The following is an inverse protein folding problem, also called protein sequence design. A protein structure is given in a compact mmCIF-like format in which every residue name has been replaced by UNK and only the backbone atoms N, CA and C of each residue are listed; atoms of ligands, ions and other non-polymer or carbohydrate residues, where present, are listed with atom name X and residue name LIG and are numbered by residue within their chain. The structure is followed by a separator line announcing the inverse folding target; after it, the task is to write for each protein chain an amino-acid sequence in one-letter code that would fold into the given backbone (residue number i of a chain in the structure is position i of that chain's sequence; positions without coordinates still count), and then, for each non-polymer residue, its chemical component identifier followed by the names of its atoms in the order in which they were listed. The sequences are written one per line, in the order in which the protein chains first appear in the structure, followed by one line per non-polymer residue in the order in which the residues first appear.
data_IF_003640090385
#
_entry.id   IF_003640090385
#
_cell.length_a   1.000
_cell.length_b   1.000
_cell.length_c   1.000
_cell.angle_alpha   90.00
_cell.angle_beta   90.00
_cell.angle_gamma   90.00
#
_symmetry.space_group_name_H-M   'P 1'
#
loop_
_entity.id
_entity.type
_entity.pdbx_description
1 polymer ?
#
# COMPACT_ATOMS: atom_id res chain seq x y z
N UNK A 1 50.69 28.48 22.08
CA UNK A 1 49.49 29.00 21.89
C UNK A 1 48.39 28.62 22.53
N UNK A 2 47.21 29.45 22.60
CA UNK A 2 46.47 29.98 23.48
C UNK A 2 45.03 28.53 23.46
N UNK A 3 44.32 27.98 24.65
CA UNK A 3 43.34 26.94 24.07
C UNK A 3 41.74 27.84 24.31
N UNK A 4 41.31 28.01 23.30
CA UNK A 4 39.99 28.60 23.48
C UNK A 4 38.79 27.52 24.27
N UNK A 5 38.80 27.58 25.46
CA UNK A 5 37.18 27.11 25.79
C UNK A 5 35.46 28.18 25.60
N UNK A 6 35.01 27.32 24.57
CA UNK A 6 33.59 27.58 25.37
C UNK A 6 32.46 26.36 25.60
N UNK A 7 31.85 26.37 26.14
CA UNK A 7 30.99 25.48 26.60
C UNK A 7 29.71 26.23 26.30
N UNK A 8 28.06 25.46 26.36
CA UNK A 8 27.29 25.68 26.00
C UNK A 8 26.41 24.68 26.42
N UNK A 9 25.65 25.00 28.01
CA UNK A 9 25.05 24.08 28.68
C UNK A 9 23.90 24.19 28.01
N UNK A 10 22.74 23.28 27.69
CA UNK A 10 21.58 23.21 27.55
C UNK A 10 20.58 22.66 28.50
N UNK A 11 19.74 23.49 29.09
CA UNK A 11 19.16 23.30 30.55
C UNK A 11 17.99 22.07 30.54
N UNK A 12 18.17 21.13 31.27
CA UNK A 12 17.09 20.23 31.85
C UNK A 12 16.03 21.51 32.37
N UNK A 13 14.90 20.81 31.56
CA UNK A 13 13.67 21.82 31.95
C UNK A 13 12.46 20.39 32.74
N UNK A 14 12.82 20.30 33.82
CA UNK A 14 12.04 19.60 35.00
C UNK A 14 10.61 19.94 34.79
N UNK A 15 9.58 19.35 34.07
CA UNK A 15 8.36 19.82 34.37
C UNK A 15 7.74 19.38 35.94
N UNK A 16 7.77 20.38 36.94
CA UNK A 16 7.11 20.01 38.10
C UNK A 16 5.40 19.91 38.46
N UNK A 17 4.95 18.58 38.27
CA UNK A 17 3.55 19.10 38.66
C UNK A 17 3.45 18.98 40.18
N UNK A 18 2.76 20.51 40.02
CA UNK A 18 2.15 21.32 41.51
C UNK A 18 1.06 20.06 41.96
N UNK A 19 0.84 19.12 42.84
CA UNK A 19 -0.36 18.66 43.74
C UNK A 19 -1.24 20.01 44.25
N UNK A 20 -2.08 20.27 43.94
CA UNK A 20 -3.64 21.19 44.86
C UNK A 20 -3.69 20.32 45.65
N UNK A 21 -4.03 20.57 46.39
CA UNK A 21 -5.15 19.88 48.20
C UNK A 21 -6.54 20.38 48.02
N UNK A 22 -7.25 19.55 47.63
CA UNK A 22 -9.28 19.81 47.85
C UNK A 22 -9.34 20.07 49.11
N UNK A 23 -9.87 21.78 49.13
CA UNK A 23 -10.13 21.89 50.43
C UNK A 23 -12.06 21.30 50.46
N UNK A 24 -12.53 20.51 51.59
CA UNK A 24 -13.77 20.23 51.36
C UNK A 24 -14.79 21.51 52.08
N UNK A 25 -15.53 21.86 51.32
CA UNK A 25 -17.04 22.60 51.45
C UNK A 25 -18.04 22.39 51.78
N UNK A 26 -18.67 22.01 53.12
CA UNK A 26 -19.91 21.49 53.57
C UNK A 26 -20.69 22.64 52.68
N UNK A 27 -21.45 22.39 51.42
CA UNK A 27 -22.66 23.15 51.87
C UNK A 27 -23.90 22.18 51.28
N UNK A 28 -25.44 21.89 52.82
CA UNK A 28 -26.59 21.94 52.00
C UNK A 28 -27.04 22.95 51.24
N UNK A 29 -27.89 22.47 50.49
CA UNK A 29 -28.63 23.65 48.97
C UNK A 29 -29.33 22.33 48.30
N UNK A 30 -30.54 22.52 48.38
CA UNK A 30 -31.61 21.31 47.85
C UNK A 30 -31.00 22.22 46.34
N UNK A 31 -31.60 21.39 45.08
CA UNK A 31 -31.92 21.53 43.79
C UNK A 31 -30.52 21.86 42.79
N UNK A 32 -30.13 20.96 41.92
CA UNK A 32 -29.59 21.20 40.43
C UNK A 32 -29.85 19.77 39.72
N UNK A 33 -29.81 19.72 38.70
CA UNK A 33 -30.26 18.77 38.09
C UNK A 33 -29.31 18.33 37.67
N UNK A 34 -28.91 16.77 37.62
CA UNK A 34 -27.80 15.96 37.11
C UNK A 34 -27.16 16.48 35.97
N UNK A 35 -26.30 17.16 35.56
CA UNK A 35 -25.60 16.76 34.11
C UNK A 35 -25.29 15.53 33.58
N UNK A 36 -25.43 14.70 32.83
CA UNK A 36 -25.23 13.76 32.31
C UNK A 36 -23.51 13.70 31.94
N UNK A 37 -22.97 12.69 32.90
CA UNK A 37 -21.91 12.27 32.35
C UNK A 37 -21.74 11.34 31.74
N UNK A 38 -21.19 12.21 30.18
CA UNK A 38 -20.93 11.19 29.22
C UNK A 38 -19.91 10.53 29.53
N UNK A 39 -20.00 8.66 29.76
CA UNK A 39 -19.33 8.40 29.67
C UNK A 39 -18.58 7.57 28.69
N UNK A 40 -17.37 8.29 28.26
CA UNK A 40 -16.58 7.80 26.95
C UNK A 40 -16.61 6.53 27.31
N UNK A 41 -17.65 5.78 26.26
CA UNK A 41 -17.72 4.07 25.52
C UNK A 41 -16.10 3.57 25.52
N UNK A 42 -15.71 2.47 25.80
CA UNK A 42 -14.49 2.11 25.20
C UNK A 42 -14.42 1.85 23.91
N UNK A 43 -13.89 2.01 22.86
CA UNK A 43 -14.03 2.05 21.04
C UNK A 43 -14.03 0.62 21.40
N UNK A 44 -15.13 -0.37 19.96
CA UNK A 44 -15.29 -1.36 19.93
C UNK A 44 -13.97 -2.04 19.74
N UNK A 45 -14.01 -3.51 19.67
CA UNK A 45 -12.29 -4.34 19.61
C UNK A 45 -12.22 -4.23 18.04
N UNK A 46 -12.66 -3.75 17.17
CA UNK A 46 -12.60 -3.88 15.87
C UNK A 46 -12.22 -2.81 15.25
N UNK A 47 -12.52 -1.84 16.26
CA UNK A 47 -11.62 -0.51 15.83
C UNK A 47 -10.28 -0.43 16.48
N UNK A 48 -10.39 -0.92 17.48
CA UNK A 48 -8.37 -1.23 18.11
C UNK A 48 -8.11 -1.93 17.09
N UNK A 49 -8.08 -3.06 16.32
CA UNK A 49 -7.64 -3.56 16.22
C UNK A 49 -7.47 -3.37 14.77
N UNK A 50 -8.09 -2.44 13.46
CA UNK A 50 -8.26 -1.66 12.61
C UNK A 50 -6.80 -0.53 12.82
N UNK A 51 -6.35 -0.12 13.99
CA UNK A 51 -5.72 0.96 14.51
C UNK A 51 -4.62 0.51 14.42
N UNK A 52 -4.35 -0.57 15.18
CA UNK A 52 -3.46 -1.31 15.15
C UNK A 52 -2.70 -2.12 14.03
N UNK A 53 -3.00 -2.26 13.61
CA UNK A 53 -3.07 -2.99 11.54
C UNK A 53 -2.75 -1.17 10.77
N UNK A 54 -3.03 -0.46 11.22
CA UNK A 54 -2.54 0.73 10.94
C UNK A 54 -1.58 1.32 11.06
N UNK A 55 -1.21 1.07 12.47
CA UNK A 55 0.43 1.15 12.91
C UNK A 55 1.33 0.38 12.17
N UNK A 56 0.84 -1.13 12.37
CA UNK A 56 1.79 -1.99 11.47
C UNK A 56 2.01 -1.33 10.21
N UNK A 57 0.89 -0.67 9.38
CA UNK A 57 1.29 -0.52 8.00
C UNK A 57 1.81 0.64 7.95
N UNK A 58 2.15 1.93 8.56
CA UNK A 58 2.19 2.67 8.80
C UNK A 58 3.90 2.57 8.81
N UNK A 59 4.15 1.83 9.93
CA UNK A 59 5.83 1.29 10.60
C UNK A 59 6.59 0.80 9.34
N UNK A 60 5.99 -0.54 8.23
CA UNK A 60 6.00 -1.02 7.35
C UNK A 60 6.53 -0.35 6.15
N UNK A 61 5.85 0.83 6.23
CA UNK A 61 5.79 1.75 4.76
C UNK A 61 7.19 2.47 5.31
N UNK A 62 7.45 2.92 6.55
CA UNK A 62 8.82 3.52 7.04
C UNK A 62 10.41 2.59 6.92
N UNK A 63 10.08 1.61 6.64
CA UNK A 63 10.80 0.50 6.69
C UNK A 63 11.06 -0.02 5.27
N UNK A 64 10.05 -0.12 4.47
CA UNK A 64 10.47 0.45 3.23
C UNK A 64 11.25 1.09 2.41
N UNK A 65 10.64 2.69 3.07
CA UNK A 65 11.50 3.80 2.56
C UNK A 65 12.87 3.52 2.86
N UNK A 66 13.36 2.99 4.26
CA UNK A 66 14.98 3.08 4.53
C UNK A 66 15.73 2.00 3.62
N UNK A 67 14.80 0.76 3.40
CA UNK A 67 15.68 -0.18 2.77
C UNK A 67 15.37 0.15 0.95
N UNK A 68 14.64 0.81 0.47
CA UNK A 68 14.59 1.44 -0.90
C UNK A 68 16.22 2.47 -1.14
N UNK A 69 16.05 3.10 -0.21
CA UNK A 69 17.50 4.00 -0.15
C UNK A 69 18.84 3.27 0.47
N UNK A 70 18.78 2.11 0.19
CA UNK A 70 19.95 1.01 0.47
C UNK A 70 20.43 1.42 2.17
N UNK A 71 19.55 2.21 2.87
CA UNK A 71 19.90 2.86 4.08
C UNK A 71 19.84 1.63 5.58
N UNK A 72 20.78 0.77 5.54
CA UNK A 72 20.87 -0.43 6.26
C UNK A 72 20.60 -0.13 8.39
N UNK A 73 21.13 1.19 7.92
CA UNK A 73 21.37 1.53 9.72
C UNK A 73 19.98 2.04 9.84
N UNK A 74 19.37 2.53 9.18
CA UNK A 74 17.67 3.19 8.98
C UNK A 74 16.89 1.93 9.42
N UNK A 75 16.57 1.05 8.56
CA UNK A 75 16.32 0.13 8.88
C UNK A 75 16.19 -0.96 9.94
N UNK A 76 17.55 -0.94 10.12
CA UNK A 76 17.25 -1.76 11.42
C UNK A 76 17.29 -0.91 12.94
N UNK A 77 17.08 0.27 12.85
CA UNK A 77 16.28 0.81 13.83
C UNK A 77 14.40 0.65 13.77
N UNK A 78 14.19 1.16 12.20
CA UNK A 78 12.81 0.82 11.92
C UNK A 78 12.34 -0.65 12.35
N UNK A 79 13.20 -1.15 12.58
CA UNK A 79 12.40 -2.65 12.48
C UNK A 79 11.84 -3.20 14.08
N UNK A 80 12.80 -2.31 14.75
CA UNK A 80 12.13 -2.17 16.48
C UNK A 80 10.25 -1.31 16.74
N UNK A 81 10.29 -0.76 15.42
CA UNK A 81 9.45 -0.11 15.15
C UNK A 81 7.95 -0.83 14.86
N UNK A 82 8.51 -1.56 13.82
CA UNK A 82 7.38 -2.48 13.04
C UNK A 82 7.35 -3.55 13.81
N UNK A 83 8.26 -4.16 14.88
CA UNK A 83 7.93 -5.04 15.83
C UNK A 83 7.20 -4.93 17.21
N UNK A 84 7.26 -3.17 17.65
CA UNK A 84 6.36 -3.10 18.64
C UNK A 84 5.30 -2.60 18.00
N UNK A 85 4.54 -2.28 16.38
CA UNK A 85 3.31 -2.22 16.07
C UNK A 85 2.82 -3.65 15.37
N UNK A 86 3.21 -4.59 15.49
CA UNK A 86 3.15 -6.31 15.53
C UNK A 86 2.73 -6.61 16.93
N UNK A 87 3.08 -6.19 18.28
CA UNK A 87 2.99 -7.10 19.76
C UNK A 87 1.90 -6.32 19.80
N UNK A 88 1.44 -4.82 19.50
CA UNK A 88 0.03 -3.92 19.44
C UNK A 88 -0.69 -4.76 18.81
N UNK A 89 -0.91 -5.02 18.03
CA UNK A 89 -1.48 -5.95 17.01
C UNK A 89 -1.45 -7.25 17.44
N UNK A 90 -1.01 -7.84 17.87
CA UNK A 90 -1.16 -9.26 19.05
C UNK A 90 -2.01 -8.98 20.08
N UNK A 91 -1.33 -8.14 20.90
CA UNK A 91 -2.75 -7.59 22.22
C UNK A 91 -4.25 -7.65 21.53
N UNK A 92 -4.27 -6.26 20.24
CA UNK A 92 -5.26 -6.55 19.62
C UNK A 92 -6.38 -7.49 19.20
N UNK A 93 -5.46 -8.00 18.22
CA UNK A 93 -6.31 -8.61 17.48
C UNK A 93 -5.24 -10.46 17.11
N UNK A 94 -4.68 -10.79 18.34
CA UNK A 94 -3.52 -12.38 18.64
C UNK A 94 -4.29 -13.42 17.11
N UNK A 95 -5.49 -13.42 16.80
CA UNK A 95 -5.64 -14.28 15.55
C UNK A 95 -5.58 -13.82 14.19
N UNK A 96 -5.02 -12.78 14.00
CA UNK A 96 -5.07 -11.97 12.52
C UNK A 96 -3.07 -11.88 12.76
N UNK A 97 -2.53 -11.23 14.28
CA UNK A 97 -0.94 -11.38 14.37
C UNK A 97 -0.51 -12.37 13.95
N UNK A 98 -1.13 -14.01 14.34
CA UNK A 98 -0.78 -15.37 13.78
C UNK A 98 -0.89 -15.68 12.60
N UNK A 99 -1.81 -15.06 11.44
CA UNK A 99 -1.38 -14.78 10.09
C UNK A 99 -0.59 -14.55 10.07
N UNK A 100 -0.02 -13.59 10.30
CA UNK A 100 1.22 -12.85 10.15
C UNK A 100 2.89 -12.93 10.29
N UNK A 101 2.75 -14.24 11.54
CA UNK A 101 3.61 -14.53 12.02
C UNK A 101 3.61 -15.92 11.59
N UNK A 102 3.26 -16.63 11.04
CA UNK A 102 2.83 -18.38 11.37
C UNK A 102 4.14 -19.11 10.51
N UNK A 103 4.85 -18.63 9.96
CA UNK A 103 6.06 -19.16 9.76
C UNK A 103 7.27 -18.07 8.99
N UNK A 104 8.52 -17.84 9.34
CA UNK A 104 9.08 -17.95 10.68
C UNK A 104 8.10 -17.31 11.77
N UNK A 105 8.85 -17.73 13.00
CA UNK A 105 8.14 -17.03 14.27
C UNK A 105 8.85 -15.45 14.44
N UNK A 106 10.14 -15.16 13.94
CA UNK A 106 10.55 -13.72 13.91
C UNK A 106 10.45 -13.88 12.29
N UNK A 107 9.68 -12.67 11.69
CA UNK A 107 9.32 -12.45 10.57
C UNK A 107 10.10 -11.55 9.77
N UNK A 108 11.37 -10.67 10.66
CA UNK A 108 12.16 -9.57 10.32
C UNK A 108 13.55 -9.80 11.56
N UNK A 109 14.45 -11.02 11.72
CA UNK A 109 15.39 -11.11 12.58
C UNK A 109 16.02 -10.41 12.45
N UNK A 110 17.18 -10.08 12.86
CA UNK A 110 18.41 -9.37 13.43
C UNK A 110 19.76 -9.80 12.29
N UNK A 111 19.40 -9.04 10.84
CA UNK A 111 20.49 -9.35 10.15
C UNK A 111 22.06 -8.38 10.11
N UNK A 112 22.97 -9.16 9.33
CA UNK A 112 24.41 -8.40 9.61
C UNK A 112 24.53 -7.67 8.22
N UNK A 113 23.82 -7.67 7.23
CA UNK A 113 23.69 -7.18 6.06
C UNK A 113 22.48 -7.12 5.43
N UNK A 114 22.28 -5.72 4.89
CA UNK A 114 20.97 -5.60 3.42
C UNK A 114 20.29 -6.52 2.61
N UNK A 115 21.34 -7.48 2.13
CA UNK A 115 20.94 -8.67 1.23
C UNK A 115 19.98 -9.67 2.14
N UNK A 116 20.20 -9.86 3.41
CA UNK A 116 19.52 -11.14 4.16
C UNK A 116 18.44 -10.18 4.64
N UNK A 117 18.36 -9.21 4.96
CA UNK A 117 17.23 -7.93 5.49
C UNK A 117 16.14 -7.98 4.56
N UNK A 118 16.29 -7.95 3.44
CA UNK A 118 15.78 -7.82 2.40
C UNK A 118 14.85 -8.76 1.90
N UNK A 119 15.77 -10.30 2.22
CA UNK A 119 14.84 -11.20 1.33
C UNK A 119 13.61 -11.27 2.93
N UNK A 120 14.21 -11.60 4.09
CA UNK A 120 12.89 -11.56 4.95
C UNK A 120 11.96 -10.85 5.16
N UNK A 121 12.10 -9.13 4.79
CA UNK A 121 11.13 -8.15 4.19
C UNK A 121 10.18 -8.16 3.08
N UNK A 122 10.79 -9.45 2.11
CA UNK A 122 10.47 -9.46 0.96
C UNK A 122 8.52 -10.01 1.68
N UNK A 123 8.80 -11.31 2.29
CA UNK A 123 7.86 -12.31 2.66
C UNK A 123 6.81 -11.51 3.58
N UNK A 124 7.47 -11.06 4.83
CA UNK A 124 6.63 -10.18 5.80
C UNK A 124 5.56 -8.86 5.42
N UNK A 125 6.35 -8.15 4.28
CA UNK A 125 5.83 -6.76 3.94
C UNK A 125 4.69 -7.47 2.94
N UNK A 126 4.59 -8.75 2.00
CA UNK A 126 3.47 -8.78 1.49
C UNK A 126 2.47 -9.48 1.96
N UNK A 127 2.58 -10.21 3.21
CA UNK A 127 1.60 -10.39 4.06
C UNK A 127 1.17 -9.39 4.44
N UNK A 128 1.97 -8.54 5.23
CA UNK A 128 1.39 -7.15 5.95
C UNK A 128 0.35 -6.61 4.96
N UNK A 129 0.94 -6.44 3.30
CA UNK A 129 0.12 -5.42 2.42
C UNK A 129 -0.96 -6.73 2.06
N UNK A 130 -1.16 -7.46 1.63
CA UNK A 130 -2.37 -8.33 1.36
C UNK A 130 -3.53 -8.04 2.60
N UNK A 131 -2.74 -8.18 3.52
CA UNK A 131 -4.06 -7.83 4.77
C UNK A 131 -4.15 -6.58 5.04
N UNK A 132 -3.54 -5.48 4.84
CA UNK A 132 -4.14 -4.24 4.49
C UNK A 132 -4.95 -4.15 3.38
N UNK A 133 -4.63 -4.41 2.85
CA UNK A 133 -5.90 -4.37 1.25
C UNK A 133 -6.72 -4.87 1.33
N UNK A 134 -7.10 -6.33 2.24
CA UNK A 134 -8.34 -6.92 1.95
C UNK A 134 -8.89 -6.33 2.74
N UNK A 135 -8.51 -5.68 4.19
CA UNK A 135 -9.20 -4.42 4.83
C UNK A 135 -9.62 -2.80 4.58
N UNK A 136 -9.02 -2.79 3.50
CA UNK A 136 -8.85 -1.35 2.76
C UNK A 136 -7.84 -0.02 3.75
N UNK A 137 -7.09 -0.50 4.84
CA UNK A 137 -6.53 -0.10 5.43
C UNK A 137 -5.72 1.03 5.32
N UNK A 138 -5.09 1.15 3.78
CA UNK A 138 -4.12 1.59 3.11
C UNK A 138 -4.88 3.08 2.77
N UNK A 139 -6.18 2.85 2.54
CA UNK A 139 -6.96 4.34 2.33
C UNK A 139 -7.20 5.57 3.59
N UNK A 140 -7.25 4.54 4.84
CA UNK A 140 -7.15 6.00 5.85
C UNK A 140 -5.62 6.25 6.36
N UNK A 141 -5.14 5.22 6.45
CA UNK A 141 -3.32 5.35 6.49
C UNK A 141 -2.66 6.02 5.34
N UNK A 142 -3.37 6.74 4.19
CA UNK A 142 -2.74 7.41 3.06
C UNK A 142 -1.28 6.98 2.53
N UNK A 143 -1.64 5.29 2.41
CA UNK A 143 -0.76 4.29 1.91
C UNK A 143 -1.26 3.92 0.66
N UNK A 144 0.28 3.49 -0.36
CA UNK A 144 -0.47 2.82 -2.04
C UNK A 144 0.39 1.93 -1.47
N UNK A 145 -0.21 0.92 -2.54
CA UNK A 145 -0.07 -0.70 -2.64
C UNK A 145 0.82 -0.90 -3.75
N UNK A 146 2.09 -1.27 -3.83
CA UNK A 146 3.04 -1.50 -5.02
C UNK A 146 3.44 -3.25 -5.24
N UNK A 147 3.67 -3.72 -5.86
CA UNK A 147 3.99 -4.85 -6.40
C UNK A 147 5.18 -5.01 -7.51
N UNK A 148 5.89 -5.77 -7.12
CA UNK A 148 7.41 -6.42 -7.83
C UNK A 148 6.96 -7.72 -8.16
N UNK A 149 6.67 -8.06 -9.23
CA UNK A 149 6.60 -9.42 -9.67
C UNK A 149 8.36 -10.43 -10.13
N UNK A 150 9.02 -10.02 -9.76
CA UNK A 150 10.57 -10.50 -9.53
C UNK A 150 11.23 -9.87 -8.30
N UNK A 151 10.19 -9.93 -7.21
CA UNK A 151 10.48 -10.08 -5.89
C UNK A 151 11.45 -11.26 -5.30
N UNK A 152 12.80 -11.23 -4.91
CA UNK A 152 13.58 -12.29 -4.55
C UNK A 152 12.57 -13.44 -3.54
N UNK A 153 12.97 -14.55 -3.92
CA UNK A 153 12.40 -16.27 -2.96
C UNK A 153 10.69 -16.11 -3.46
N UNK A 154 9.82 -15.30 -3.49
CA UNK A 154 8.82 -15.13 -3.71
C UNK A 154 7.87 -15.17 -5.13
N UNK A 155 8.88 -14.32 -6.01
CA UNK A 155 8.41 -14.21 -7.14
C UNK A 155 7.29 -12.75 -7.06
N UNK A 156 6.11 -12.61 -6.39
CA UNK A 156 5.69 -11.21 -6.19
C UNK A 156 5.72 -11.12 -5.01
N UNK A 157 6.38 -10.11 -4.70
CA UNK A 157 5.91 -9.29 -3.30
C UNK A 157 5.46 -8.01 -3.32
N UNK A 158 4.87 -7.59 -2.28
CA UNK A 158 3.97 -6.59 -2.12
C UNK A 158 4.19 -5.89 -1.24
N UNK A 159 4.92 -4.33 -1.48
CA UNK A 159 4.87 -2.87 0.02
C UNK A 159 3.55 -2.06 -0.02
N UNK A 160 4.11 -1.27 1.01
CA UNK A 160 2.93 -0.43 1.71
C UNK A 160 4.41 0.72 1.27
N UNK A 161 3.60 2.31 0.51
CA UNK A 161 4.20 3.19 0.78
C UNK A 161 3.43 4.44 0.85
N UNK A 162 3.91 5.43 1.21
CA UNK A 162 3.40 7.01 1.06
C UNK A 162 3.54 7.59 -0.27
N UNK A 163 4.32 8.06 -0.62
CA UNK A 163 4.91 8.65 -1.70
C UNK A 163 4.55 8.15 -3.11
N UNK A 164 4.11 8.33 -3.96
CA UNK A 164 3.66 8.34 -5.32
C UNK A 164 5.30 7.98 -5.95
N UNK A 165 4.73 6.84 -6.77
CA UNK A 165 6.27 6.69 -7.54
C UNK A 165 7.23 5.74 -6.75
N UNK A 166 6.98 4.42 -7.89
CA UNK A 166 7.37 3.38 -6.84
C UNK A 166 9.18 3.51 -6.55
N UNK A 167 8.90 2.92 -5.21
CA UNK A 167 10.58 2.93 -4.66
C UNK A 167 11.10 1.20 -4.24
N UNK A 168 11.35 0.58 -4.80
CA UNK A 168 11.56 -0.80 -4.64
C UNK A 168 11.82 -0.93 -3.94
N UNK A 169 11.72 -1.53 -2.11
CA UNK A 169 12.55 -2.09 -1.04
C UNK A 169 13.64 -3.39 -1.06
N UNK A 170 12.93 -4.17 -2.19
CA UNK A 170 13.80 -5.38 -2.54
C UNK A 170 14.86 -5.80 -3.11
N UNK A 171 14.82 -4.52 -3.65
CA UNK A 171 16.31 -4.25 -5.09
C UNK A 171 16.94 -2.69 -4.24
N UNK A 172 16.36 -2.09 -3.80
CA UNK A 172 16.98 -0.72 -3.39
C UNK A 172 17.39 0.14 -4.17
N UNK A 173 18.07 1.15 -4.47
CA UNK A 173 19.25 1.91 -5.52
C UNK A 173 18.89 1.12 -7.08
N UNK A 174 19.35 -0.36 -7.49
CA UNK A 174 19.52 -1.05 -8.37
C UNK A 174 18.01 -1.04 -9.06
N UNK A 175 17.06 -0.97 -9.05
CA UNK A 175 15.63 -1.02 -9.31
C UNK A 175 14.75 0.02 -8.66
N UNK A 176 14.72 0.86 -8.13
CA UNK A 176 14.39 1.63 -7.33
C UNK A 176 13.09 1.90 -7.83
N UNK A 177 12.93 2.05 -9.54
CA UNK A 177 11.63 2.14 -9.85
C UNK A 177 10.24 1.32 -10.55
N UNK A 178 11.34 0.35 -10.33
CA UNK A 178 10.41 -0.71 -10.06
C UNK A 178 9.41 -1.17 -9.45
N UNK A 179 8.31 -1.85 -10.10
CA UNK A 179 6.99 -2.07 -9.53
C UNK A 179 6.12 -1.35 -10.13
N UNK A 180 4.61 -1.84 -10.04
CA UNK A 180 3.32 -1.36 -10.43
C UNK A 180 2.63 -0.65 -9.36
N UNK A 181 1.97 -0.16 -9.13
CA UNK A 181 0.55 0.61 -8.22
C UNK A 181 -0.42 0.05 -8.49
N UNK A 182 -1.02 -0.83 -7.09
CA UNK A 182 -2.23 -1.62 -7.47
C UNK A 182 -3.85 -1.27 -7.66
N UNK A 183 -3.59 -0.25 -7.18
CA UNK A 183 -5.00 0.64 -6.62
C UNK A 183 -4.80 1.77 -7.40
N UNK A 184 -4.21 2.34 -8.51
CA UNK A 184 -3.76 3.53 -9.10
C UNK A 184 -5.45 3.36 -9.47
N UNK A 185 -6.30 4.51 -9.61
CA UNK A 185 -7.13 4.62 -10.76
C UNK A 185 -6.73 4.98 -11.70
N UNK A 186 -6.28 4.01 -12.68
CA UNK A 186 -5.72 4.29 -14.10
C UNK A 186 -6.89 5.20 -14.86
N UNK A 187 -6.91 6.44 -14.45
CA UNK A 187 -7.72 7.16 -15.45
C UNK A 187 -7.31 6.79 -17.25
N UNK A 188 -8.32 6.40 -18.24
CA UNK A 188 -7.63 5.77 -19.16
C UNK A 188 -6.92 6.39 -19.80
N UNK A 189 -5.63 6.27 -19.79
CA UNK A 189 -4.80 7.22 -20.34
C UNK A 189 -5.09 6.77 -22.12
N UNK A 190 -5.48 8.24 -22.70
CA UNK A 190 -6.00 8.46 -24.00
C UNK A 190 -4.81 7.54 -24.69
N UNK A 191 -5.21 6.25 -25.36
CA UNK A 191 -4.47 5.76 -26.45
C UNK A 191 -3.64 6.58 -27.40
N UNK A 192 -2.34 6.67 -27.71
CA UNK A 192 -1.81 7.71 -28.75
C UNK A 192 -2.67 7.73 -30.32
N UNK A 193 -2.63 8.98 -30.63
CA UNK A 193 -3.36 9.32 -31.85
C UNK A 193 -3.45 8.31 -32.83
N UNK A 194 -4.49 7.47 -33.10
CA UNK A 194 -4.60 6.31 -34.37
C UNK A 194 -4.96 5.01 -33.87
N UNK A 195 -5.57 5.02 -32.46
CA UNK A 195 -5.67 3.70 -31.70
C UNK A 195 -7.44 3.90 -31.59
N UNK A 196 -8.02 2.91 -31.78
CA UNK A 196 -9.77 2.62 -31.67
C UNK A 196 -10.06 3.24 -30.00
N UNK A 197 -10.96 3.90 -29.14
CA UNK A 197 -11.30 3.68 -28.45
C UNK A 197 -11.48 2.32 -27.81
N UNK A 198 -11.15 1.70 -26.16
CA UNK A 198 -11.08 0.65 -25.70
C UNK A 198 -12.23 0.00 -25.41
N UNK A 199 -13.24 1.36 -25.24
CA UNK A 199 -14.68 1.10 -25.27
C UNK A 199 -15.29 1.00 -26.29
N UNK A 200 -15.83 -0.57 -26.76
CA UNK A 200 -16.72 -0.83 -27.66
C UNK A 200 -15.65 -1.45 -29.01
N UNK A 201 -14.37 -2.27 -28.78
CA UNK A 201 -13.47 -3.08 -29.33
C UNK A 201 -14.21 -4.07 -29.03
N UNK A 202 -14.77 -5.21 -30.17
CA UNK A 202 -15.19 -6.46 -29.93
C UNK A 202 -13.62 -6.99 -30.23
N UNK A 203 -13.84 -8.34 -30.29
CA UNK A 203 -13.22 -9.33 -30.40
C UNK A 203 -12.10 -9.00 -32.11
N UNK A 204 -13.04 -8.95 -32.77
CA UNK A 204 -12.99 -8.81 -33.93
C UNK A 204 -11.83 -7.42 -34.77
N UNK A 205 -12.54 -6.43 -33.48
CA UNK A 205 -11.53 -5.06 -33.75
C UNK A 205 -9.97 -5.24 -33.49
N UNK A 206 -9.92 -5.98 -32.34
CA UNK A 206 -8.37 -6.95 -31.83
C UNK A 206 -8.19 -7.31 -32.87
N UNK A 207 -8.60 -8.78 -33.71
CA UNK A 207 -7.94 -9.33 -34.35
C UNK A 207 -7.24 -8.49 -35.87
N UNK A 208 -8.18 -7.51 -36.37
CA UNK A 208 -7.89 -6.75 -37.05
C UNK A 208 -6.39 -5.95 -37.12
N UNK A 209 -6.76 -5.26 -35.59
CA UNK A 209 -5.33 -4.54 -34.71
C UNK A 209 -4.20 -5.15 -34.51
N UNK A 210 -4.04 -6.93 -34.67
CA UNK A 210 -3.14 -7.30 -34.58
C UNK A 210 -2.55 -7.93 -35.22
N UNK A 211 -3.40 -7.88 -36.62
CA UNK A 211 -2.52 -8.84 -37.46
C UNK A 211 -3.03 -9.64 -38.05
N UNK A 212 -3.57 -10.08 -37.14
CA UNK A 212 -3.97 -11.75 -36.94
C UNK A 212 -5.56 -11.84 -37.86
N UNK A 213 -4.80 -12.39 -39.20
CA UNK A 213 -5.68 -12.72 -40.08
C UNK A 213 -7.39 -13.58 -39.36
N UNK A 214 -8.43 -13.00 -39.50
CA UNK A 214 -9.87 -13.85 -38.80
C UNK A 214 -9.80 -14.95 -39.66
N UNK A 215 -10.17 -15.82 -39.26
CA UNK A 215 -10.40 -17.26 -39.70
C UNK A 215 -12.19 -16.83 -40.48
N UNK A 216 -11.92 -17.22 -41.57
CA UNK A 216 -12.93 -17.35 -42.84
C UNK A 216 -14.44 -17.30 -41.55
N UNK A 217 -15.27 -16.57 -42.13
CA UNK A 217 -16.67 -16.67 -41.09
C UNK A 217 -17.04 -17.87 -41.82
N UNK A 218 -17.72 -18.79 -41.09
CA UNK A 218 -18.56 -20.18 -41.52
C UNK A 218 -19.66 -19.56 -42.18
N UNK A 219 -20.32 -18.29 -42.13
CA UNK A 219 -21.56 -17.99 -42.71
C UNK A 219 -20.96 -17.16 -44.04
N UNK A 220 -19.96 -17.12 -44.85
CA UNK A 220 -19.74 -16.57 -46.44
C UNK A 220 -19.39 -15.20 -46.73
N UNK A 221 -19.38 -14.26 -45.74
CA UNK A 221 -18.84 -12.67 -44.99
C UNK A 221 -17.19 -12.72 -45.93
N UNK A 222 -17.09 -11.36 -45.87
CA UNK A 222 -15.75 -10.99 -46.00
C UNK A 222 -15.06 -10.92 -45.00
N UNK A 223 -13.91 -11.95 -44.78
CA UNK A 223 -13.16 -11.81 -43.38
C UNK A 223 -12.37 -10.29 -42.73
N UNK A 224 -12.05 -9.63 -43.82
CA UNK A 224 -11.27 -8.07 -43.66
C UNK A 224 -12.39 -7.60 -43.14
N UNK A 225 -13.56 -7.11 -43.71
CA UNK A 225 -14.16 -5.68 -43.45
C UNK A 225 -15.92 -6.42 -42.55
N UNK A 226 -15.69 -7.73 -42.79
CA UNK A 226 -17.16 -8.25 -41.94
C UNK A 226 -18.28 -8.04 -42.88
N UNK A 227 -18.47 -7.54 -44.07
CA UNK A 227 -19.54 -7.55 -44.63
C UNK A 227 -20.33 -9.15 -45.00
N UNK A 228 -21.60 -9.11 -45.25
CA UNK A 228 -22.05 -10.48 -45.60
C UNK A 228 -21.93 -10.66 -46.76
N UNK A 229 -22.34 -11.82 -47.65
CA UNK A 229 -22.63 -11.58 -49.29
C UNK A 229 -24.02 -11.00 -49.99
N UNK A 230 -24.90 -11.05 -49.55
CA UNK A 230 -25.58 -10.09 -49.75
C UNK A 230 -25.15 -8.99 -49.88
N UNK A 231 -24.65 -7.86 -48.65
CA UNK A 231 -24.46 -6.54 -49.19
C UNK A 231 -23.04 -6.48 -50.19
N UNK A 232 -22.27 -7.43 -50.54
CA UNK A 232 -21.67 -7.20 -51.55
C UNK A 232 -21.97 -7.58 -53.14
N UNK A 233 -22.94 -8.77 -52.91
CA UNK A 233 -24.21 -8.57 -54.25
C UNK A 233 -25.02 -7.75 -54.50
N UNK A 234 -25.22 -7.07 -53.66
CA UNK A 234 -26.20 -5.49 -53.44
C UNK A 234 -25.26 -4.63 -54.38
N UNK A 235 -23.71 -4.73 -53.73
CA UNK A 235 -23.23 -3.53 -54.95
C UNK A 235 -22.59 -2.09 -53.99
N UNK A 236 -22.69 -3.02 -52.50
CA UNK A 236 -22.19 -1.68 -51.65
C UNK A 236 -21.11 -1.42 -52.03
N UNK A 237 -20.26 -0.45 -51.93
CA UNK A 237 -18.67 -0.20 -51.84
C UNK A 237 -18.08 -0.84 -50.54
N UNK A 238 -17.44 -1.80 -50.89
CA UNK A 238 -16.15 -2.11 -49.93
C UNK A 238 -14.99 -1.32 -49.73
N UNK A 239 -15.15 -0.20 -48.58
CA UNK A 239 -14.42 0.70 -48.26
C UNK A 239 -12.70 0.57 -48.30
N UNK A 240 -12.26 -1.22 -48.86
CA UNK A 240 -10.96 -1.21 -49.54
C UNK A 240 -10.97 -1.03 -51.10
N UNK A 241 -12.08 -0.44 -51.44
CA UNK A 241 -11.86 -0.26 -53.03
C UNK A 241 -11.86 1.44 -53.29
N UNK A 242 -11.70 1.85 -52.43
CA UNK A 242 -11.37 3.14 -52.57
C UNK A 242 -9.99 3.38 -52.26
N UNK A 243 -9.39 3.66 -53.38
CA UNK A 243 -7.90 3.95 -53.85
C UNK A 243 -7.54 5.04 -54.43
#
# INVERSE_FOLDING_TARGET
MKPFRSATAIALTSLLLVSTPQLFAQHTGHGSAAAPSTRTEAPPRTEVSAAALQSLAVAMSDASAALAKDDFALYQSLRTSVRNALHDLEDADPKLAATLTTTPADPLPNRGNLTDARKDFVRFSTAVTDVVRSRKIQQSANLRIFECTMAPEIGTGRWLQQEAGAKNPFFGSAMLKCGVELDRKVSARALPPGHPPVEGLTPADYARYAGIKPAAAPSGGCGGCGMSKEAMAAGEPCEHSKK
#
